data_IF_544383872897
#
_entry.id   IF_544383872897
#
_cell.length_a   1.000
_cell.length_b   1.000
_cell.length_c   1.000
_cell.angle_alpha   90.00
_cell.angle_beta   90.00
_cell.angle_gamma   90.00
#
_symmetry.space_group_name_H-M   'P 1'
#
loop_
_entity.id
_entity.type
_entity.pdbx_description
1 polymer ?
#
# COMPACT_ATOMS: atom_id res chain seq x y z
N UNK A 1 -1.35 17.87 15.13
CA UNK A 1 -1.14 17.11 16.70
C UNK A 1 -1.97 16.08 16.52
N UNK A 2 -1.57 14.41 16.67
CA UNK A 2 -2.42 13.71 16.55
C UNK A 2 -3.83 13.35 16.60
N UNK A 3 -4.41 14.05 18.00
CA UNK A 3 -5.85 13.42 17.91
C UNK A 3 -6.93 14.50 16.51
N UNK A 4 -6.05 16.00 16.04
CA UNK A 4 -6.92 16.52 15.12
C UNK A 4 -6.45 15.96 13.67
N UNK A 5 -5.71 15.36 13.60
CA UNK A 5 -5.69 14.15 12.54
C UNK A 5 -6.77 12.84 12.44
N UNK A 6 -7.38 12.32 13.35
CA UNK A 6 -8.39 11.35 12.83
C UNK A 6 -9.44 12.06 12.90
N UNK A 7 -9.78 13.02 13.94
CA UNK A 7 -11.10 14.21 13.48
C UNK A 7 -11.36 14.69 12.29
N UNK A 8 -10.26 14.98 11.63
CA UNK A 8 -10.36 15.71 10.06
C UNK A 8 -10.87 14.25 9.42
N UNK A 9 -9.62 12.98 9.57
CA UNK A 9 -10.01 11.80 8.47
C UNK A 9 -11.86 11.38 9.17
N UNK A 10 -11.99 11.42 9.88
CA UNK A 10 -13.66 10.98 10.25
C UNK A 10 -14.67 11.04 10.18
N UNK A 11 -14.15 12.88 10.15
CA UNK A 11 -15.00 14.06 9.21
C UNK A 11 -14.85 14.00 7.70
N UNK A 12 -14.20 13.83 7.29
CA UNK A 12 -14.24 13.61 5.49
C UNK A 12 -15.03 12.65 5.23
N UNK A 13 -14.64 11.21 5.99
CA UNK A 13 -15.48 10.11 5.75
C UNK A 13 -16.68 9.91 5.70
N UNK A 14 -17.25 10.79 6.57
CA UNK A 14 -18.47 10.60 6.93
C UNK A 14 -19.70 11.83 6.61
N UNK A 15 -18.73 12.91 6.48
CA UNK A 15 -19.59 14.29 5.29
C UNK A 15 -18.85 14.85 4.19
N UNK A 16 -17.66 14.17 3.75
CA UNK A 16 -17.38 14.86 2.78
C UNK A 16 -17.89 13.67 1.48
N UNK A 17 -18.22 14.48 0.35
CA UNK A 17 -19.08 13.60 -0.80
C UNK A 17 -17.72 12.65 -1.08
N UNK A 18 -18.26 11.57 -1.35
CA UNK A 18 -17.63 10.61 -1.96
C UNK A 18 -16.14 9.79 -0.96
N UNK A 19 -15.74 10.81 0.10
CA UNK A 19 -15.00 10.46 1.21
C UNK A 19 -14.67 9.24 1.71
N UNK A 20 -15.97 8.39 1.26
CA UNK A 20 -15.68 7.14 2.01
C UNK A 20 -15.19 6.10 1.22
N UNK A 21 -15.84 6.43 -0.30
CA UNK A 21 -15.65 5.47 -1.10
C UNK A 21 -13.96 5.96 -1.77
N UNK A 22 -13.42 7.15 -1.60
CA UNK A 22 -11.82 7.31 -1.88
C UNK A 22 -10.68 6.31 -0.57
N UNK A 23 -11.66 6.18 0.93
CA UNK A 23 -10.48 5.64 1.48
C UNK A 23 -10.87 4.45 1.38
N UNK A 24 -12.12 3.98 1.21
CA UNK A 24 -12.23 2.15 0.62
C UNK A 24 -11.05 2.19 -0.70
N UNK A 25 -11.11 2.73 -1.56
CA UNK A 25 -10.67 2.40 -2.92
C UNK A 25 -8.85 2.76 -2.71
N UNK A 26 -8.37 3.40 -1.85
CA UNK A 26 -7.08 3.60 -0.81
C UNK A 26 -7.06 2.22 -0.41
N UNK A 27 -7.66 1.74 0.65
CA UNK A 27 -7.04 0.78 1.78
C UNK A 27 -7.36 -0.45 1.11
N UNK A 28 -8.17 -0.71 -0.44
CA UNK A 28 -8.30 -2.09 -0.97
C UNK A 28 -7.34 -1.99 -2.34
N UNK A 29 -7.15 -0.74 -2.77
CA UNK A 29 -6.15 -0.32 -3.98
C UNK A 29 -4.73 -1.07 -3.52
N UNK A 30 -4.68 -0.35 -2.21
CA UNK A 30 -3.40 -1.23 -1.57
C UNK A 30 -2.81 -2.57 -1.60
N UNK A 31 -4.09 -3.06 -1.38
CA UNK A 31 -3.92 -5.03 -1.22
C UNK A 31 -4.08 -5.05 -2.58
N UNK A 32 -5.05 -4.53 -3.64
CA UNK A 32 -4.83 -5.25 -5.10
C UNK A 32 -3.38 -5.10 -5.76
N UNK A 33 -2.51 -4.01 -5.00
CA UNK A 33 -1.34 -3.68 -5.90
C UNK A 33 -0.04 -5.05 -5.40
N UNK A 34 -0.14 -5.14 -3.75
CA UNK A 34 0.61 -6.50 -3.46
C UNK A 34 0.04 -8.23 -4.39
N UNK A 35 -1.20 -8.11 -4.86
CA UNK A 35 -1.96 -9.14 -4.82
C UNK A 35 -1.54 -9.29 -6.93
N UNK A 36 -1.26 -8.48 -7.58
CA UNK A 36 -0.40 -8.09 -8.71
C UNK A 36 1.01 -8.47 -8.74
N UNK A 37 1.88 -8.18 -7.71
CA UNK A 37 3.13 -8.03 -7.39
C UNK A 37 3.25 -9.87 -7.36
N UNK A 38 2.80 -10.53 -6.56
CA UNK A 38 3.30 -11.82 -6.30
C UNK A 38 3.30 -12.85 -7.32
N UNK A 39 2.07 -12.86 -8.24
CA UNK A 39 2.25 -13.45 -9.79
C UNK A 39 3.62 -12.92 -10.67
N UNK A 40 3.55 -11.60 -10.68
CA UNK A 40 4.84 -11.10 -11.25
C UNK A 40 6.36 -11.96 -10.82
N UNK A 41 6.72 -12.38 -9.73
CA UNK A 41 7.31 -12.70 -9.52
C UNK A 41 7.49 -14.19 -9.87
N UNK A 42 5.94 -14.75 -9.68
CA UNK A 42 6.00 -15.92 -10.04
C UNK A 42 5.90 -16.45 -11.46
N UNK A 43 5.33 -15.57 -12.31
CA UNK A 43 5.78 -15.65 -13.59
C UNK A 43 7.30 -15.62 -14.22
N UNK A 44 7.75 -14.26 -13.64
CA UNK A 44 9.56 -14.53 -13.78
C UNK A 44 10.46 -15.18 -13.12
N UNK A 45 9.95 -16.15 -12.13
CA UNK A 45 10.80 -17.16 -12.12
C UNK A 45 10.31 -18.68 -12.82
N UNK A 46 8.76 -18.52 -12.86
CA UNK A 46 8.63 -19.61 -13.93
C UNK A 46 9.02 -19.99 -15.58
N UNK A 47 9.01 -18.50 -15.93
CA UNK A 47 9.78 -18.17 -17.40
C UNK A 47 11.05 -17.99 -17.40
N UNK A 48 12.28 -18.23 -16.41
CA UNK A 48 13.46 -17.47 -16.48
C UNK A 48 13.67 -16.53 -16.42
N UNK A 49 12.32 -15.53 -16.32
CA UNK A 49 13.25 -13.80 -16.97
C UNK A 49 14.28 -13.23 -15.78
N UNK A 50 14.75 -14.12 -14.87
CA UNK A 50 15.78 -13.68 -13.93
C UNK A 50 17.16 -13.13 -14.99
N UNK A 51 16.36 -14.06 -15.74
CA UNK A 51 18.07 -13.95 -17.17
C UNK A 51 18.19 -12.52 -17.47
N UNK A 52 17.24 -11.56 -17.38
CA UNK A 52 17.12 -10.23 -17.74
C UNK A 52 17.73 -9.73 -16.40
N UNK A 53 18.75 -9.61 -15.83
CA UNK A 53 19.27 -9.03 -14.87
C UNK A 53 19.14 -7.32 -14.60
N UNK A 54 18.88 -6.65 -15.74
CA UNK A 54 18.73 -5.10 -15.48
C UNK A 54 17.09 -5.05 -15.20
N UNK A 55 16.20 -5.74 -15.83
CA UNK A 55 14.69 -5.63 -15.40
C UNK A 55 14.39 -6.67 -14.60
N UNK A 56 14.98 -7.21 -13.83
CA UNK A 56 14.29 -7.87 -12.75
C UNK A 56 15.28 -7.55 -11.57
N UNK A 57 16.31 -6.72 -11.63
CA UNK A 57 17.19 -5.82 -10.33
C UNK A 57 15.71 -4.75 -10.11
N UNK A 58 15.25 -4.12 -11.26
CA UNK A 58 14.75 -3.00 -11.18
C UNK A 58 13.43 -3.58 -10.64
N UNK A 59 13.13 -4.44 -11.23
CA UNK A 59 11.70 -5.50 -10.33
C UNK A 59 11.99 -5.61 -9.14
N UNK A 60 12.88 -6.13 -8.20
CA UNK A 60 13.49 -6.18 -7.20
C UNK A 60 13.29 -4.75 -6.46
N UNK A 61 13.78 -4.02 -7.25
CA UNK A 61 14.08 -2.21 -6.53
C UNK A 61 12.20 -1.74 -6.17
N UNK A 62 11.46 -1.95 -7.24
CA UNK A 62 9.64 -1.82 -7.44
C UNK A 62 9.41 -2.47 -6.07
N UNK A 63 9.33 -3.87 -5.76
CA UNK A 63 8.74 -4.32 -4.85
C UNK A 63 9.18 -3.74 -3.61
N UNK A 64 10.61 -3.87 -3.53
CA UNK A 64 11.02 -2.93 -1.71
C UNK A 64 10.58 -1.43 -1.76
N UNK A 65 10.50 -0.89 -2.75
CA UNK A 65 9.74 0.61 -2.62
C UNK A 65 8.77 0.37 -1.99
N UNK A 66 7.91 -0.28 -2.88
CA UNK A 66 6.49 -0.19 -3.00
C UNK A 66 5.98 -0.98 -1.16
N UNK A 67 7.04 -1.63 -1.08
CA UNK A 67 6.29 -2.71 0.57
C UNK A 67 6.91 -1.41 1.41
N UNK A 68 7.92 -0.51 1.40
CA UNK A 68 8.11 0.40 2.13
C UNK A 68 6.97 1.87 2.18
N UNK A 69 6.46 1.98 0.69
CA UNK A 69 5.54 2.89 0.81
C UNK A 69 4.10 2.21 1.62
N UNK A 70 3.82 1.25 1.32
CA UNK A 70 2.34 0.61 2.45
C UNK A 70 2.83 0.70 3.71
N UNK A 71 4.34 0.29 3.84
CA UNK A 71 3.89 0.63 5.64
C UNK A 71 4.22 1.87 6.28
N UNK A 72 4.74 2.69 5.38
CA UNK A 72 4.57 4.32 5.58
C UNK A 72 3.15 4.65 5.49
N UNK A 73 2.03 4.34 4.37
CA UNK A 73 0.87 4.57 4.50
C UNK A 73 -0.17 4.01 5.64
N UNK A 74 0.40 3.08 6.33
CA UNK A 74 -0.17 2.49 7.39
C UNK A 74 -0.13 2.92 8.56
N UNK A 75 0.62 3.80 8.93
CA UNK A 75 1.00 5.01 10.04
C UNK A 75 1.06 6.39 9.97
N UNK A 76 0.15 6.94 10.00
CA UNK A 76 -1.42 6.82 10.94
C UNK A 76 -2.33 7.59 10.50
N UNK A 77 -3.63 7.77 11.16
CA UNK A 77 -3.91 8.39 12.39
C UNK A 77 -4.47 7.27 14.08
N UNK A 78 -3.38 7.47 14.86
CA UNK A 78 -3.70 5.78 15.30
C UNK A 78 -5.10 5.12 15.87
N UNK A 79 -5.48 4.81 15.28
CA UNK A 79 -6.35 3.38 15.37
C UNK A 79 -5.49 2.40 16.02
N UNK A 80 -5.48 1.69 16.97
CA UNK A 80 -5.14 0.76 17.37
C UNK A 80 -4.28 0.17 16.79
N UNK A 81 -5.06 -0.55 15.73
CA UNK A 81 -3.65 -1.52 14.34
C UNK A 81 -2.68 -0.75 13.78
N UNK A 82 -3.16 0.67 13.36
CA UNK A 82 -2.02 1.75 13.38
C UNK A 82 -0.74 2.03 14.37
N UNK A 83 -1.36 2.15 15.72
CA UNK A 83 -0.40 2.36 16.63
C UNK A 83 0.74 1.70 16.60
N UNK A 84 -0.07 0.03 17.07
CA UNK A 84 1.17 -1.13 17.17
C UNK A 84 1.72 -2.04 16.02
N UNK A 85 1.37 -1.59 15.13
CA UNK A 85 1.50 -2.58 13.68
C UNK A 85 3.37 -1.18 13.04
N UNK A 86 3.48 0.14 13.90
CA UNK A 86 4.44 0.61 12.99
C UNK A 86 5.48 0.93 14.47
#
# INVERSE_FOLDING_TARGET
DPPTAFFTIAHLNRKGNYGWIIRYLGAKGASMFFICLFPQIGRGLYYGSFLYSKTWNIGIILRVATMKTAFMGYGPPGGQMSFWGA
#
